data_IF_457935237017
#
_entry.id   IF_457935237017
#
_cell.length_a   1.000
_cell.length_b   1.000
_cell.length_c   1.000
_cell.angle_alpha   90.00
_cell.angle_beta   90.00
_cell.angle_gamma   90.00
#
_symmetry.space_group_name_H-M   'P 1'
#
loop_
_entity.id
_entity.type
_entity.pdbx_description
1 polymer ?
#
# COMPACT_ATOMS: atom_id res chain seq x y z
N UNK A 1 15.55 -15.48 -23.67
CA UNK A 1 15.60 -14.62 -22.52
C UNK A 1 16.69 -15.21 -22.04
N UNK A 2 17.40 -15.99 -21.97
CA UNK A 2 19.32 -16.76 -21.69
C UNK A 2 20.00 -16.09 -22.12
N UNK A 3 20.20 -15.86 -23.59
CA UNK A 3 21.25 -14.37 -24.51
C UNK A 3 21.09 -13.12 -22.80
N UNK A 4 20.12 -13.04 -23.00
CA UNK A 4 19.64 -11.39 -22.46
C UNK A 4 20.29 -11.28 -21.14
N UNK A 5 19.75 -12.49 -20.05
CA UNK A 5 20.59 -12.97 -18.76
C UNK A 5 21.64 -13.08 -18.55
N UNK A 6 22.39 -13.34 -20.08
CA UNK A 6 23.78 -13.57 -19.96
C UNK A 6 25.02 -11.57 -20.25
N UNK A 7 23.62 -11.22 -20.95
CA UNK A 7 24.55 -10.16 -21.34
C UNK A 7 24.07 -9.02 -19.74
N UNK A 8 23.11 -8.97 -18.81
CA UNK A 8 22.74 -8.21 -18.16
C UNK A 8 24.12 -8.89 -17.08
N UNK A 9 24.24 -10.48 -16.77
CA UNK A 9 25.49 -10.62 -16.04
C UNK A 9 26.75 -10.35 -16.23
N UNK A 10 26.67 -9.78 -17.90
CA UNK A 10 28.08 -9.47 -18.00
C UNK A 10 28.45 -7.76 -17.28
N UNK A 11 27.62 -7.28 -18.16
CA UNK A 11 27.63 -6.29 -17.69
C UNK A 11 27.84 -5.45 -16.16
N UNK A 12 27.19 -6.84 -15.20
CA UNK A 12 27.49 -6.71 -13.68
C UNK A 12 28.71 -7.06 -13.36
N UNK A 13 29.18 -7.90 -14.35
CA UNK A 13 30.41 -8.16 -13.81
C UNK A 13 31.89 -7.03 -14.45
N UNK A 14 31.90 -6.20 -15.16
CA UNK A 14 31.67 -5.13 -16.00
C UNK A 14 31.86 -3.71 -14.54
N UNK A 15 30.69 -3.85 -13.77
CA UNK A 15 30.86 -2.40 -12.93
C UNK A 15 31.27 -2.75 -11.50
N UNK A 16 31.48 -3.77 -11.40
CA UNK A 16 31.98 -3.93 -9.73
C UNK A 16 32.98 -3.10 -10.09
N UNK A 17 34.34 -3.00 -10.80
CA UNK A 17 35.80 -1.97 -10.26
C UNK A 17 35.16 -0.52 -10.29
N UNK A 18 33.70 -0.24 -11.15
CA UNK A 18 33.13 1.11 -10.42
C UNK A 18 33.44 1.81 -9.39
N UNK A 19 32.73 1.03 -8.43
CA UNK A 19 32.11 1.22 -7.08
C UNK A 19 33.36 0.64 -5.92
N UNK A 20 34.72 0.45 -6.80
CA UNK A 20 35.73 0.56 -5.31
C UNK A 20 35.43 -0.73 -4.80
N UNK A 21 34.88 -1.76 -5.00
CA UNK A 21 35.25 -2.87 -4.26
C UNK A 21 36.36 -3.81 -4.37
N UNK A 22 37.31 -3.57 -3.29
CA UNK A 22 37.99 -4.16 -3.17
C UNK A 22 37.63 -5.73 -2.65
N UNK A 23 37.89 -6.82 -3.27
CA UNK A 23 37.46 -8.33 -2.88
C UNK A 23 38.59 -8.76 -2.61
N UNK A 24 38.65 -8.63 -0.73
CA UNK A 24 39.87 -9.24 -0.82
C UNK A 24 39.78 -10.91 -0.97
N UNK A 25 40.43 -11.34 -1.57
CA UNK A 25 40.13 -12.62 -1.88
C UNK A 25 40.89 -14.13 -0.59
N UNK A 26 40.23 -14.09 -0.02
CA UNK A 26 41.17 -15.26 1.16
C UNK A 26 41.25 -16.94 0.24
N UNK A 27 42.59 -16.83 0.18
CA UNK A 27 42.80 -18.20 -0.31
C UNK A 27 43.15 -19.39 0.15
N UNK A 28 42.38 -19.41 1.41
CA UNK A 28 42.33 -20.45 2.71
C UNK A 28 40.96 -20.57 3.20
N UNK A 29 40.30 -21.47 3.78
CA UNK A 29 38.87 -21.25 4.17
C UNK A 29 39.26 -21.15 5.83
N UNK A 30 40.38 -20.96 6.07
CA UNK A 30 40.20 -21.12 7.81
C UNK A 30 40.98 -19.84 8.19
N UNK A 31 41.47 -18.74 7.54
CA UNK A 31 41.96 -17.87 7.93
C UNK A 31 41.13 -16.28 8.22
N UNK A 32 39.79 -16.28 8.15
CA UNK A 32 38.75 -15.68 8.94
C UNK A 32 39.03 -15.54 10.29
N UNK A 33 38.79 -17.04 11.07
CA UNK A 33 38.87 -16.68 12.19
C UNK A 33 39.80 -16.00 13.14
N UNK A 34 41.03 -16.49 12.51
CA UNK A 34 42.51 -15.67 12.32
C UNK A 34 42.29 -14.45 13.17
N UNK A 35 41.68 -13.24 11.98
CA UNK A 35 41.28 -12.47 11.98
C UNK A 35 40.48 -11.92 13.38
N UNK A 36 39.84 -12.48 13.65
CA UNK A 36 39.17 -12.60 14.99
C UNK A 36 39.56 -12.57 15.84
N UNK A 37 40.74 -13.17 15.91
CA UNK A 37 41.48 -13.49 17.04
C UNK A 37 42.72 -12.52 17.31
N UNK A 38 42.79 -11.72 16.23
CA UNK A 38 44.09 -10.40 16.20
C UNK A 38 43.06 -9.07 16.68
N UNK A 39 41.59 -9.31 16.35
CA UNK A 39 40.70 -8.05 17.18
C UNK A 39 41.09 -7.80 18.31
N UNK A 40 40.56 -9.17 18.93
CA UNK A 40 40.53 -9.65 20.48
C UNK A 40 41.57 -9.31 21.39
N UNK A 41 42.88 -9.30 20.73
CA UNK A 41 44.04 -9.74 21.33
C UNK A 41 45.02 -8.45 21.54
N UNK A 42 44.85 -7.15 20.85
CA UNK A 42 45.55 -5.95 21.33
C UNK A 42 44.72 -5.29 22.40
N UNK A 43 45.20 -5.59 23.34
CA UNK A 43 45.47 -4.74 24.44
C UNK A 43 45.46 -3.06 23.92
N UNK A 44 44.61 -2.35 24.08
CA UNK A 44 44.79 -0.99 24.05
C UNK A 44 44.09 0.04 22.67
N UNK A 45 43.36 -0.68 21.42
CA UNK A 45 42.84 0.40 20.09
C UNK A 45 41.83 1.10 20.55
N UNK A 46 41.80 2.42 20.48
CA UNK A 46 41.02 3.53 21.08
C UNK A 46 40.15 3.11 20.16
N UNK A 47 39.23 3.12 20.42
CA UNK A 47 37.39 3.40 19.56
C UNK A 47 37.15 4.21 17.73
N UNK A 48 37.88 3.68 17.51
CA UNK A 48 38.05 4.35 15.84
C UNK A 48 36.32 4.34 15.25
N UNK A 49 35.87 5.17 15.84
CA UNK A 49 34.05 5.36 16.03
C UNK A 49 33.82 5.97 14.35
N UNK A 50 34.29 5.58 13.01
CA UNK A 50 34.07 6.08 12.07
C UNK A 50 34.03 5.23 11.38
N UNK A 51 33.66 4.11 10.86
CA UNK A 51 33.65 2.69 10.63
C UNK A 51 31.96 1.87 10.36
N UNK A 52 31.29 2.45 11.69
CA UNK A 52 30.36 1.81 12.22
C UNK A 52 28.67 2.19 11.60
N UNK A 53 28.15 1.39 11.16
CA UNK A 53 26.76 1.47 10.83
C UNK A 53 26.11 2.44 11.42
N UNK A 54 25.64 3.86 11.30
CA UNK A 54 25.12 4.89 12.15
C UNK A 54 23.79 4.26 12.80
N UNK A 55 23.02 3.44 12.95
CA UNK A 55 22.31 2.47 13.45
C UNK A 55 22.70 1.40 14.01
N UNK A 56 23.87 1.39 14.09
CA UNK A 56 24.91 0.02 15.09
C UNK A 56 24.56 -0.11 16.72
N UNK A 57 24.27 -1.28 17.44
CA UNK A 57 24.50 -1.29 18.89
C UNK A 57 25.44 0.13 19.32
N UNK A 58 25.17 0.36 20.65
CA UNK A 58 25.89 1.09 21.52
C UNK A 58 26.65 -0.13 22.47
N UNK A 59 26.39 -1.16 22.25
CA UNK A 59 27.11 -1.90 23.28
C UNK A 59 28.01 -2.54 22.64
N UNK A 60 29.45 -2.74 23.98
CA UNK A 60 30.32 -3.38 23.24
C UNK A 60 30.71 -4.61 23.08
N UNK A 61 31.16 -5.20 21.77
CA UNK A 61 31.34 -6.43 21.02
C UNK A 61 29.81 -6.59 20.54
N UNK A 62 28.48 -5.81 20.69
CA UNK A 62 27.44 -5.82 19.50
C UNK A 62 27.39 -5.50 18.35
N UNK A 63 28.39 -4.29 18.56
CA UNK A 63 28.39 -2.53 17.67
C UNK A 63 28.69 -3.06 16.48
N UNK A 64 29.50 -4.18 16.56
CA UNK A 64 30.27 -4.38 14.92
C UNK A 64 29.44 -5.76 14.35
N UNK A 65 28.84 -6.92 15.07
CA UNK A 65 28.02 -7.65 14.71
C UNK A 65 26.49 -6.64 13.85
N UNK A 66 25.98 -6.18 14.50
CA UNK A 66 25.02 -5.04 14.69
C UNK A 66 25.48 -4.38 13.35
N UNK A 67 26.11 -3.38 12.93
CA UNK A 67 26.83 -2.71 11.98
C UNK A 67 26.53 -3.60 10.58
N UNK A 68 27.59 -4.86 10.99
CA UNK A 68 27.98 -5.49 9.22
C UNK A 68 26.44 -5.73 9.18
N UNK A 69 25.26 -6.65 9.87
CA UNK A 69 23.92 -7.14 9.15
C UNK A 69 23.37 -5.81 8.90
N UNK A 70 23.50 -4.33 9.74
CA UNK A 70 22.74 -3.29 9.12
C UNK A 70 23.23 -3.15 7.78
N UNK A 71 24.65 -2.99 7.44
CA UNK A 71 25.23 -2.90 6.45
C UNK A 71 24.72 -3.67 5.13
N UNK A 72 24.69 -5.19 5.40
CA UNK A 72 24.20 -6.01 4.22
C UNK A 72 22.89 -5.95 4.32
N UNK A 73 21.64 -5.20 5.20
CA UNK A 73 20.55 -5.18 4.99
C UNK A 73 20.24 -3.70 4.07
N UNK A 74 21.10 -2.92 4.30
CA UNK A 74 21.20 -1.88 3.21
C UNK A 74 21.19 -1.92 1.76
N UNK A 75 22.57 -2.93 1.41
CA UNK A 75 23.08 -3.63 0.45
C UNK A 75 22.28 -4.09 -0.18
N UNK A 76 21.26 -5.02 0.53
CA UNK A 76 20.31 -5.83 -0.26
C UNK A 76 19.40 -4.89 -0.04
N UNK A 77 18.66 -3.88 0.41
CA UNK A 77 17.29 -2.69 0.13
C UNK A 77 18.01 -2.61 -1.25
N UNK A 78 19.59 -1.75 -1.18
CA UNK A 78 19.42 -1.00 -2.50
C UNK A 78 19.66 -1.35 -3.65
N UNK A 79 20.39 -2.91 -3.64
CA UNK A 79 20.17 -3.97 -4.82
C UNK A 79 19.11 -4.22 -5.12
N UNK A 80 18.35 -4.52 -4.34
CA UNK A 80 16.60 -4.98 -4.48
C UNK A 80 15.75 -3.79 -5.34
N UNK A 81 15.95 -2.71 -4.79
CA UNK A 81 15.65 -1.32 -5.17
C UNK A 81 15.85 -1.07 -6.54
N UNK A 82 17.16 -1.25 -6.61
CA UNK A 82 17.91 -0.71 -7.82
C UNK A 82 17.44 -1.85 -9.24
N UNK A 83 17.15 -3.49 -8.82
CA UNK A 83 16.45 -4.51 -9.86
C UNK A 83 15.06 -3.56 -9.97
N UNK A 84 14.39 -3.44 -9.06
CA UNK A 84 13.32 -3.15 -9.17
C UNK A 84 12.86 -1.73 -9.90
N UNK A 85 13.43 -0.97 -9.89
CA UNK A 85 13.44 0.41 -10.53
C UNK A 85 13.83 0.14 -12.41
N UNK A 86 14.90 -1.17 -12.85
CA UNK A 86 15.15 -1.53 -13.93
C UNK A 86 14.30 -2.20 -13.97
N UNK A 87 13.26 -3.31 -13.54
CA UNK A 87 12.43 -3.77 -14.22
C UNK A 87 11.11 -2.98 -14.16
N UNK A 88 10.69 -1.55 -13.69
CA UNK A 88 9.37 -0.51 -14.10
C UNK A 88 10.42 -0.08 -15.48
N UNK A 89 11.28 0.43 -15.59
CA UNK A 89 11.99 1.09 -17.18
C UNK A 89 11.74 0.29 -18.43
N UNK A 90 12.57 -0.89 -17.42
CA UNK A 90 12.36 -2.05 -19.03
C UNK A 90 10.81 -2.72 -19.09
N UNK A 91 10.22 -2.81 -18.18
CA UNK A 91 8.43 -3.21 -18.19
C UNK A 91 7.77 -1.62 -19.04
N UNK A 92 7.86 -0.85 -18.65
CA UNK A 92 7.39 0.83 -18.94
C UNK A 92 7.84 1.00 -20.69
N UNK A 93 9.59 0.49 -20.93
CA UNK A 93 9.65 0.83 -22.67
C UNK A 93 9.15 -0.03 -23.20
N UNK A 94 8.84 -1.37 -22.77
CA UNK A 94 8.10 -2.57 -23.62
C UNK A 94 6.69 -2.13 -23.54
N UNK A 95 6.05 -1.64 -23.16
CA UNK A 95 4.45 -1.31 -23.05
C UNK A 95 4.10 0.16 -24.08
N UNK A 96 5.64 1.14 -24.36
CA UNK A 96 5.00 2.14 -24.61
C UNK A 96 5.37 1.52 -26.71
N UNK A 97 6.36 0.33 -26.82
CA UNK A 97 7.12 -0.51 -28.12
C UNK A 97 5.81 -1.89 -28.43
N UNK A 98 5.22 -2.06 -27.31
CA UNK A 98 4.19 -2.81 -27.37
C UNK A 98 2.74 -2.01 -27.84
N UNK A 99 2.32 -1.71 -29.31
CA UNK A 99 1.65 -0.99 -29.85
C UNK A 99 0.25 -1.55 -29.77
N UNK A 100 -0.66 -1.50 -30.42
CA UNK A 100 -2.22 -2.16 -29.89
C UNK A 100 -2.17 -3.41 -30.31
N UNK A 101 -1.61 -4.51 -31.03
CA UNK A 101 -1.60 -6.02 -31.57
C UNK A 101 -1.20 -6.65 -30.60
N UNK A 102 0.14 -6.40 -29.57
CA UNK A 102 0.64 -7.61 -28.89
C UNK A 102 0.01 -7.13 -27.50
N UNK A 103 -1.12 -7.36 -27.09
CA UNK A 103 -1.93 -7.39 -25.84
C UNK A 103 -1.27 -8.37 -24.71
N UNK A 104 -0.89 -9.22 -25.30
CA UNK A 104 -0.20 -10.18 -24.19
C UNK A 104 1.01 -9.68 -23.70
N UNK A 105 1.84 -9.15 -24.41
CA UNK A 105 2.91 -8.22 -24.05
C UNK A 105 2.53 -7.40 -23.10
N UNK A 106 1.57 -6.79 -23.61
CA UNK A 106 1.10 -5.26 -22.95
C UNK A 106 1.19 -5.66 -21.92
N UNK A 107 0.24 -6.78 -21.33
CA UNK A 107 -0.53 -7.09 -20.00
C UNK A 107 1.04 -8.25 -18.99
N UNK A 108 1.72 -8.65 -19.52
CA UNK A 108 3.22 -9.16 -19.19
C UNK A 108 4.10 -8.17 -18.28
N UNK A 109 4.25 -6.43 -19.26
CA UNK A 109 4.66 -5.71 -18.84
C UNK A 109 3.83 -5.33 -17.84
N UNK A 110 2.56 -4.63 -17.62
CA UNK A 110 1.71 -3.92 -16.19
C UNK A 110 1.63 -5.28 -14.91
N UNK A 111 2.13 -6.71 -15.20
CA UNK A 111 2.13 -7.81 -14.19
C UNK A 111 3.55 -7.29 -13.80
N UNK A 112 4.84 -7.50 -14.33
CA UNK A 112 5.71 -7.04 -14.09
C UNK A 112 6.22 -5.57 -13.23
N UNK A 113 5.29 -4.56 -13.50
CA UNK A 113 5.48 -3.24 -12.77
C UNK A 113 4.76 -3.36 -11.51
N UNK A 114 3.98 -4.36 -11.58
CA UNK A 114 2.55 -4.12 -10.75
C UNK A 114 3.75 -5.46 -9.26
N UNK A 115 4.31 -6.20 -9.71
CA UNK A 115 5.19 -7.02 -8.86
C UNK A 115 6.65 -6.09 -8.67
N UNK A 116 7.36 -5.08 -9.35
CA UNK A 116 8.34 -4.56 -8.96
C UNK A 116 7.98 -3.25 -8.03
N UNK A 117 6.62 -2.81 -7.63
CA UNK A 117 5.61 -1.88 -6.86
C UNK A 117 5.42 -2.78 -5.66
N UNK A 118 5.34 -3.77 -5.97
CA UNK A 118 5.16 -4.82 -4.88
C UNK A 118 6.13 -5.03 -3.96
N UNK A 119 6.99 -5.41 -4.67
CA UNK A 119 8.73 -5.63 -3.98
C UNK A 119 9.19 -4.27 -3.26
N UNK A 120 8.97 -3.34 -3.75
CA UNK A 120 9.51 -2.13 -3.09
C UNK A 120 8.60 -1.70 -2.02
N UNK A 121 7.23 -1.83 -1.96
CA UNK A 121 6.60 -1.92 -0.95
C UNK A 121 7.20 -2.72 -0.05
N UNK A 122 6.91 -4.16 -0.13
CA UNK A 122 7.53 -4.95 0.92
C UNK A 122 8.82 -4.60 1.82
N UNK A 123 9.67 -4.10 0.69
CA UNK A 123 10.92 -3.53 1.83
C UNK A 123 10.53 -2.36 2.28
N UNK A 124 9.80 -1.64 1.75
CA UNK A 124 9.56 -0.63 3.10
C UNK A 124 8.97 -0.71 4.28
N UNK A 125 8.27 -1.53 4.20
CA UNK A 125 7.39 -2.40 5.05
C UNK A 125 8.17 -2.97 5.91
N UNK A 126 8.88 -4.05 5.43
CA UNK A 126 10.03 -4.37 6.46
C UNK A 126 10.86 -3.92 7.33
N UNK A 127 11.29 -2.77 6.74
CA UNK A 127 12.88 -2.18 7.34
C UNK A 127 11.24 -1.27 7.93
N UNK A 128 10.53 -0.71 8.39
CA UNK A 128 9.84 -0.21 9.14
C UNK A 128 8.86 -1.29 10.36
N UNK A 129 8.81 -2.41 10.09
CA UNK A 129 8.34 -2.91 11.24
C UNK A 129 9.41 -3.89 12.03
N UNK A 130 11.05 -4.17 11.26
CA UNK A 130 11.88 -4.39 11.70
C UNK A 130 12.49 -3.21 12.59
N UNK A 131 12.59 -2.14 12.46
CA UNK A 131 13.38 -1.52 13.27
C UNK A 131 12.24 -0.49 13.82
N UNK A 132 11.07 -0.23 13.40
CA UNK A 132 10.55 0.52 14.52
C UNK A 132 9.16 -0.22 15.15
N UNK A 133 8.84 -1.25 14.85
CA UNK A 133 8.07 -1.95 15.67
C UNK A 133 8.46 -3.15 16.30
N UNK A 134 9.68 -3.95 15.71
CA UNK A 134 9.97 -4.99 16.85
C UNK A 134 10.95 -5.10 17.49
N UNK A 135 12.02 -4.30 17.25
CA UNK A 135 13.03 -4.08 17.75
C UNK A 135 13.75 -2.71 18.26
N UNK A 136 12.85 -1.31 18.04
CA UNK A 136 13.65 -0.30 18.16
C UNK A 136 14.80 -0.07 17.18
N UNK A 137 15.28 1.04 16.98
CA UNK A 137 16.71 1.68 16.82
C UNK A 137 17.98 1.07 17.09
N UNK A 138 18.21 0.81 18.67
CA UNK A 138 18.88 0.03 19.22
C UNK A 138 18.39 -0.94 20.49
N UNK A 139 17.71 -1.86 19.87
CA UNK A 139 16.94 -3.02 20.88
C UNK A 139 16.35 -2.28 22.13
N UNK A 140 15.67 -0.98 22.08
CA UNK A 140 15.11 -0.14 23.55
C UNK A 140 14.09 -1.10 23.44
N UNK A 141 13.44 -1.96 22.47
CA UNK A 141 11.81 -3.33 22.89
C UNK A 141 11.70 -3.67 23.71
N UNK A 142 13.42 -3.95 23.74
CA UNK A 142 13.46 -5.23 24.90
C UNK A 142 14.05 -4.41 26.27
N UNK A 143 14.33 -3.50 26.37
CA UNK A 143 15.16 -2.86 27.58
C UNK A 143 14.23 -2.66 29.24
N UNK A 144 13.01 -2.46 28.79
CA UNK A 144 11.96 -2.65 30.14
C UNK A 144 10.54 -2.96 29.42
N UNK A 145 9.45 -2.84 30.54
CA UNK A 145 8.16 -3.21 30.30
C UNK A 145 7.74 -1.76 29.55
N UNK A 146 8.00 -0.68 30.04
CA UNK A 146 7.41 0.73 29.80
C UNK A 146 7.80 0.68 27.99
N UNK A 147 9.51 0.70 28.13
CA UNK A 147 9.62 0.98 26.64
C UNK A 147 9.37 -0.19 25.68
N UNK A 148 8.93 -1.44 25.80
CA UNK A 148 7.94 -2.40 24.73
C UNK A 148 6.85 -1.83 24.86
N UNK A 149 6.18 -1.28 25.46
CA UNK A 149 4.28 -0.69 25.74
C UNK A 149 4.89 0.46 24.52
N UNK A 150 5.70 1.56 24.87
CA UNK A 150 6.07 3.02 23.80
C UNK A 150 6.55 2.03 21.93
N UNK A 151 7.13 1.36 22.10
CA UNK A 151 7.42 0.43 20.85
C UNK A 151 6.42 -0.12 19.91
N UNK A 152 5.69 -0.71 20.97
CA UNK A 152 4.38 -1.35 20.83
C UNK A 152 3.28 -0.44 20.32
N UNK A 153 3.06 0.93 20.48
CA UNK A 153 2.19 2.15 20.19
C UNK A 153 2.31 2.76 19.30
N UNK A 154 3.87 3.39 19.13
CA UNK A 154 4.62 3.37 17.71
C UNK A 154 4.37 2.68 16.65
N UNK A 155 4.79 1.35 16.98
CA UNK A 155 4.30 0.33 15.90
C UNK A 155 2.86 0.16 15.42
N UNK A 156 1.98 0.03 16.02
CA UNK A 156 0.49 0.44 16.08
C UNK A 156 0.37 1.72 15.19
N UNK A 157 1.03 2.85 15.47
CA UNK A 157 0.52 4.27 14.86
C UNK A 157 1.19 3.91 13.51
N UNK A 158 2.47 3.36 12.88
CA UNK A 158 2.85 3.36 11.98
C UNK A 158 2.13 2.58 11.09
N UNK A 159 1.92 1.42 11.87
CA UNK A 159 0.98 0.10 10.57
C UNK A 159 -0.25 0.90 10.96
N UNK A 160 -0.75 1.63 11.38
CA UNK A 160 -2.44 3.01 10.79
C UNK A 160 -1.70 3.89 9.89
N UNK A 161 -0.39 4.27 9.75
CA UNK A 161 -0.27 5.12 8.77
C UNK A 161 0.29 4.28 7.62
N UNK A 162 0.73 3.55 7.34
CA UNK A 162 0.55 2.20 5.82
C UNK A 162 -1.12 2.03 5.65
N UNK A 163 -1.63 1.73 6.67
CA UNK A 163 -2.79 1.33 6.27
C UNK A 163 -4.22 2.47 5.71
N UNK A 164 -3.71 3.50 6.14
CA UNK A 164 -4.48 4.93 5.59
C UNK A 164 -3.59 5.58 4.81
N UNK A 165 -2.44 5.23 4.37
CA UNK A 165 -1.97 5.86 2.98
C UNK A 165 -2.42 4.81 1.93
N UNK A 166 -2.85 3.75 2.17
CA UNK A 166 -3.16 2.47 1.49
C UNK A 166 -4.47 2.71 1.13
N UNK A 167 -5.37 2.75 2.27
CA UNK A 167 -6.49 3.72 2.26
C UNK A 167 -7.19 4.77 1.47
N UNK A 168 -6.43 5.93 1.07
CA UNK A 168 -6.21 6.72 0.08
C UNK A 168 -5.85 6.52 -0.94
N UNK A 169 -4.88 5.61 -1.41
CA UNK A 169 -4.16 5.31 -2.60
C UNK A 169 -5.27 4.69 -3.33
N UNK A 170 -5.97 3.81 -2.70
CA UNK A 170 -6.86 2.93 -3.48
C UNK A 170 -8.54 3.75 -3.50
N UNK A 171 -8.89 4.54 -2.55
CA UNK A 171 -10.04 5.94 -2.60
C UNK A 171 -9.72 6.18 -3.76
N UNK A 172 -8.11 7.06 -3.76
CA UNK A 172 -8.17 7.96 -4.88
C UNK A 172 -8.27 7.38 -6.35
N UNK A 173 -7.67 5.74 -6.50
CA UNK A 173 -7.86 5.11 -7.86
C UNK A 173 -9.10 4.84 -8.12
N UNK A 174 -10.27 4.85 -6.99
CA UNK A 174 -11.60 4.19 -7.48
C UNK A 174 -12.12 5.45 -7.70
N UNK A 175 -12.19 6.74 -7.65
CA UNK A 175 -12.57 7.74 -8.14
C UNK A 175 -12.37 7.97 -9.17
N UNK A 176 -10.50 8.36 -10.06
CA UNK A 176 -10.08 8.09 -10.62
C UNK A 176 -10.44 7.08 -11.91
N UNK A 177 -11.08 5.70 -11.84
CA UNK A 177 -11.61 4.72 -12.14
C UNK A 177 -13.53 5.06 -12.25
N UNK A 178 -13.85 5.29 -11.40
CA UNK A 178 -15.53 5.54 -12.02
C UNK A 178 -15.79 7.21 -12.67
N UNK A 179 -14.49 8.28 -12.52
CA UNK A 179 -14.43 9.27 -13.67
C UNK A 179 -14.10 8.71 -15.03
N UNK A 180 -12.84 8.08 -15.23
CA UNK A 180 -12.42 7.40 -16.75
C UNK A 180 -13.28 6.66 -17.36
N UNK A 181 -14.37 6.22 -16.46
CA UNK A 181 -15.34 4.83 -17.48
C UNK A 181 -16.63 5.92 -17.26
N UNK A 182 -16.61 6.85 -16.59
CA UNK A 182 -17.78 8.15 -16.50
C UNK A 182 -17.70 8.45 -18.18
N UNK A 183 -16.67 8.88 -18.35
CA UNK A 183 -16.09 9.85 -19.65
C UNK A 183 -16.31 8.86 -20.34
N UNK A 184 -16.20 7.44 -20.27
CA UNK A 184 -15.84 6.66 -21.53
C UNK A 184 -17.38 6.39 -21.90
N UNK A 185 -18.28 6.09 -20.91
CA UNK A 185 -19.90 6.59 -20.81
C UNK A 185 -20.67 7.26 -22.11
N UNK A 186 -20.04 8.07 -21.87
CA UNK A 186 -20.75 9.86 -22.39
C UNK A 186 -19.86 9.67 -23.66
N UNK A 187 -18.97 9.11 -24.05
CA UNK A 187 -18.37 9.29 -25.50
C UNK A 187 -18.96 8.10 -26.42
N UNK A 188 -19.34 6.88 -25.50
CA UNK A 188 -19.55 5.72 -26.84
C UNK A 188 -20.57 5.84 -27.04
N UNK A 189 -20.73 6.49 -27.81
CA UNK A 189 -22.04 6.91 -28.82
C UNK A 189 -22.30 5.34 -29.57
N UNK A 190 -23.13 4.74 -29.49
CA UNK A 190 -23.32 3.50 -30.93
C UNK A 190 -22.63 2.06 -30.25
N UNK A 191 -21.62 2.33 -28.93
CA UNK A 191 -21.02 1.45 -28.91
C UNK A 191 -21.35 0.40 -27.35
N UNK A 192 -22.31 -0.31 -27.29
CA UNK A 192 -22.88 -0.89 -26.07
C UNK A 192 -22.25 -1.96 -25.26
N UNK A 193 -21.44 -2.35 -26.11
CA UNK A 193 -19.82 -3.51 -25.69
C UNK A 193 -18.91 -2.55 -24.57
N UNK A 194 -18.45 -1.41 -25.68
CA UNK A 194 -17.74 -0.44 -24.50
C UNK A 194 -18.48 0.38 -23.21
N UNK A 195 -20.08 0.32 -23.49
CA UNK A 195 -20.62 1.07 -22.01
C UNK A 195 -20.65 0.13 -21.11
N UNK A 196 -21.18 -1.51 -21.22
CA UNK A 196 -21.19 -2.84 -20.47
C UNK A 196 -19.83 -2.41 -19.99
N UNK A 197 -18.75 -2.52 -20.16
CA UNK A 197 -17.65 -2.56 -19.92
C UNK A 197 -17.12 -1.94 -19.08
N UNK A 198 -17.54 -0.77 -18.81
CA UNK A 198 -17.34 0.48 -18.51
C UNK A 198 -18.08 0.39 -17.09
N UNK A 199 -19.23 0.48 -17.37
CA UNK A 199 -20.00 0.06 -16.14
C UNK A 199 -19.59 -0.77 -15.14
N UNK A 200 -19.08 -2.10 -16.14
CA UNK A 200 -18.28 -3.34 -15.08
C UNK A 200 -17.35 -2.80 -14.18
N UNK A 201 -16.58 -2.04 -15.00
CA UNK A 201 -15.14 -1.77 -14.09
C UNK A 201 -15.58 -0.90 -12.87
N UNK A 202 -16.65 0.40 -13.49
CA UNK A 202 -17.50 1.38 -12.40
C UNK A 202 -17.93 0.47 -11.07
N UNK A 203 -18.60 -0.94 -11.21
CA UNK A 203 -19.25 -1.58 -10.23
C UNK A 203 -17.90 -2.56 -9.47
N UNK A 204 -16.72 -2.93 -10.32
CA UNK A 204 -15.81 -3.56 -9.36
C UNK A 204 -15.05 -2.20 -8.54
N UNK A 205 -14.93 -0.79 -9.16
CA UNK A 205 -14.02 0.01 -8.49
C UNK A 205 -14.95 0.35 -6.98
N UNK A 206 -16.49 0.25 -7.27
CA UNK A 206 -17.29 0.66 -6.27
C UNK A 206 -17.42 -0.32 -5.25
N UNK A 207 -17.23 -1.82 -5.48
CA UNK A 207 -17.07 -2.99 -4.82
C UNK A 207 -15.71 -2.93 -3.95
N UNK A 208 -14.77 -2.28 -4.69
CA UNK A 208 -13.30 -2.44 -4.11
C UNK A 208 -13.48 -1.26 -2.77
N UNK A 209 -14.32 0.12 -3.13
CA UNK A 209 -14.28 0.94 -1.88
C UNK A 209 -15.44 0.40 -1.04
N UNK A 210 -16.24 -0.53 -1.14
CA UNK A 210 -16.53 -0.98 0.03
C UNK A 210 -16.04 -2.31 0.47
N UNK A 211 -15.21 -2.81 0.23
CA UNK A 211 -14.19 -4.07 0.91
C UNK A 211 -13.31 -3.09 1.48
N UNK A 212 -12.87 -1.86 1.19
CA UNK A 212 -11.88 -1.27 1.70
C UNK A 212 -12.68 -0.29 3.28
N UNK A 213 -13.74 0.14 3.17
CA UNK A 213 -15.06 0.62 4.31
C UNK A 213 -15.14 -0.67 5.11
N UNK A 214 -15.91 -1.78 4.74
CA UNK A 214 -15.48 -2.72 5.41
C UNK A 214 -13.96 -3.11 6.40
N UNK A 215 -12.90 -3.24 5.36
CA UNK A 215 -11.75 -3.13 5.79
C UNK A 215 -11.33 -2.45 7.24
N UNK A 216 -11.80 -0.98 6.92
CA UNK A 216 -12.10 -0.17 8.09
C UNK A 216 -12.19 -0.54 9.31
N UNK A 217 -13.52 -1.38 9.62
CA UNK A 217 -14.03 -1.63 10.64
C UNK A 217 -13.90 -2.74 11.04
N UNK A 218 -13.32 -3.79 10.19
CA UNK A 218 -12.46 -5.18 10.99
C UNK A 218 -11.20 -4.70 11.56
N UNK A 219 -10.18 -3.84 10.69
CA UNK A 219 -8.97 -3.72 11.05
C UNK A 219 -9.06 -2.45 12.36
N UNK A 220 -9.59 -1.53 11.99
CA UNK A 220 -9.41 -0.51 13.56
C UNK A 220 -10.22 -1.04 14.83
N UNK A 221 -11.17 -1.82 14.56
CA UNK A 221 -12.50 -2.09 15.75
C UNK A 221 -12.30 -3.51 16.29
N UNK A 222 -11.46 -4.43 15.59
CA UNK A 222 -11.10 -5.81 15.53
C UNK A 222 -9.97 -6.14 15.73
N UNK A 223 -8.81 -5.88 15.08
CA UNK A 223 -7.50 -5.95 15.20
C UNK A 223 -6.92 -5.24 15.96
N UNK A 224 -6.73 -4.05 15.78
CA UNK A 224 -6.02 -3.12 16.04
C UNK A 224 -7.33 -1.98 16.92
N UNK A 225 -8.06 -1.78 17.98
CA UNK A 225 -8.47 -1.26 18.99
C UNK A 225 -7.35 -0.89 19.62
N UNK A 226 -8.14 0.92 19.70
CA UNK A 226 -6.84 1.94 20.32
C UNK A 226 -6.52 1.19 21.65
N UNK A 227 -5.12 0.94 21.60
CA UNK A 227 -4.39 0.83 23.49
C UNK A 227 -4.64 2.67 23.74
N UNK A 228 -5.34 2.18 25.40
CA UNK A 228 -5.30 3.62 26.02
C UNK A 228 -6.55 3.40 26.53
N UNK A 229 -7.86 3.51 25.63
CA UNK A 229 -9.01 3.51 25.64
C UNK A 229 -9.81 2.31 26.29
N UNK A 230 -9.84 2.24 27.94
CA UNK A 230 -10.51 1.04 28.50
C UNK A 230 -12.21 1.96 27.83
N UNK A 231 -12.70 2.26 27.40
CA UNK A 231 -14.15 2.89 26.57
C UNK A 231 -14.86 1.11 27.31
N UNK A 232 -15.80 1.85 28.26
CA UNK A 232 -17.08 1.26 28.56
C UNK A 232 -18.28 0.39 27.04
N UNK A 233 -18.64 -0.84 27.98
CA UNK A 233 -18.17 -1.05 26.62
C UNK A 233 -20.02 -1.10 25.81
N UNK A 234 -20.72 0.44 26.40
CA UNK A 234 -21.37 1.01 25.59
C UNK A 234 -20.94 2.30 24.68
N UNK A 235 -19.59 2.82 25.29
CA UNK A 235 -19.16 3.92 23.61
C UNK A 235 -18.41 3.07 22.88
N UNK A 236 -17.73 1.71 23.35
CA UNK A 236 -17.69 0.83 21.76
C UNK A 236 -18.81 0.67 20.75
N UNK A 237 -19.90 0.50 21.60
CA UNK A 237 -20.83 0.04 20.96
C UNK A 237 -21.54 1.39 20.23
N UNK A 238 -21.13 2.46 20.87
CA UNK A 238 -21.86 3.49 19.82
C UNK A 238 -20.78 4.39 18.55
N UNK A 239 -19.26 4.29 19.14
CA UNK A 239 -18.44 4.11 18.05
C UNK A 239 -18.40 3.14 16.86
N UNK A 240 -18.93 1.89 17.23
CA UNK A 240 -18.80 0.78 15.92
C UNK A 240 -20.51 1.29 15.08
N UNK A 241 -21.11 1.53 16.05
CA UNK A 241 -22.69 2.03 15.02
C UNK A 241 -22.92 3.19 14.38
N UNK A 242 -21.91 4.34 14.80
CA UNK A 242 -21.82 5.21 14.16
C UNK A 242 -21.01 5.45 12.67
N UNK A 243 -19.73 4.40 13.07
CA UNK A 243 -18.86 3.90 12.06
C UNK A 243 -19.13 3.87 10.69
N UNK A 244 -20.32 2.54 11.21
CA UNK A 244 -20.48 1.64 10.08
C UNK A 244 -22.00 2.77 9.42
N UNK A 245 -22.47 3.30 10.10
CA UNK A 245 -23.37 4.38 9.48
C UNK A 245 -23.06 5.21 8.60
N UNK A 246 -21.91 6.01 8.94
CA UNK A 246 -21.20 6.77 8.15
C UNK A 246 -20.54 6.22 6.89
N UNK A 247 -19.96 5.21 6.84
CA UNK A 247 -19.75 3.88 5.42
C UNK A 247 -20.88 3.76 4.45
N UNK A 248 -21.52 3.47 5.20
CA UNK A 248 -22.97 3.09 4.63
C UNK A 248 -23.74 4.30 3.76
N UNK A 249 -23.69 5.23 4.54
CA UNK A 249 -24.02 6.77 4.19
C UNK A 249 -23.10 6.94 2.97
N UNK A 250 -22.41 7.19 3.09
CA UNK A 250 -21.17 7.46 2.41
C UNK A 250 -21.05 6.57 1.00
N UNK A 251 -21.07 5.16 1.37
CA UNK A 251 -21.56 4.41 -0.17
C UNK A 251 -22.40 4.84 -0.64
N UNK A 252 -23.68 4.81 -0.17
CA UNK A 252 -25.36 5.02 -0.43
C UNK A 252 -25.17 6.56 -1.16
N UNK A 253 -24.24 7.71 -0.69
CA UNK A 253 -24.22 8.66 -1.56
C UNK A 253 -23.22 8.76 -2.46
N UNK A 254 -22.23 7.89 -2.90
CA UNK A 254 -21.54 7.41 -3.91
C UNK A 254 -21.82 7.18 -5.03
N UNK A 255 -22.74 6.13 -4.39
CA UNK A 255 -23.51 4.92 -5.85
C UNK A 255 -25.15 5.95 -6.28
N UNK A 256 -25.54 6.72 -5.08
CA UNK A 256 -26.81 7.68 -5.88
C UNK A 256 -26.00 8.64 -6.51
N UNK A 257 -25.17 9.30 -6.35
CA UNK A 257 -23.95 10.49 -7.35
C UNK A 257 -23.95 9.33 -8.84
N UNK A 258 -23.52 8.32 -8.58
CA UNK A 258 -23.26 7.60 -9.91
C UNK A 258 -24.50 7.47 -11.03
N UNK A 259 -25.69 6.92 -9.86
CA UNK A 259 -26.71 6.98 -10.55
C UNK A 259 -27.67 8.12 -11.18
N UNK A 260 -27.13 9.29 -10.31
CA UNK A 260 -28.01 10.31 -10.92
C UNK A 260 -27.67 11.26 -12.47
N UNK A 261 -25.66 10.74 -12.02
CA UNK A 261 -25.17 11.00 -13.29
C UNK A 261 -25.79 10.05 -14.86
N UNK A 262 -26.09 8.92 -14.28
CA UNK A 262 -26.53 7.77 -15.21
C UNK A 262 -27.69 8.03 -15.81
N UNK A 263 -28.50 8.63 -14.91
CA UNK A 263 -30.14 9.21 -15.14
C UNK A 263 -30.05 10.25 -16.02
N UNK A 264 -29.09 11.19 -15.54
CA UNK A 264 -28.87 12.56 -16.61
C UNK A 264 -28.39 12.30 -18.14
N UNK A 265 -27.75 11.54 -18.03
CA UNK A 265 -26.99 11.28 -19.39
C UNK A 265 -27.85 10.34 -20.07
N UNK A 266 -28.85 9.31 -19.85
CA UNK A 266 -29.43 8.78 -20.55
C UNK A 266 -30.52 9.48 -20.78
N UNK A 267 -31.14 11.05 -19.64
CA UNK A 267 -31.86 11.71 -20.49
C UNK A 267 -31.66 12.37 -21.47
N UNK A 268 -30.81 13.15 -21.34
CA UNK A 268 -30.14 13.76 -22.70
C UNK A 268 -29.94 13.82 -23.52
N UNK A 269 -29.15 12.01 -23.90
CA UNK A 269 -28.17 11.67 -24.52
C UNK A 269 -29.92 10.49 -25.49
N UNK A 270 -30.61 10.02 -24.31
CA UNK A 270 -31.91 9.15 -25.07
C UNK A 270 -32.91 10.15 -26.15
N UNK A 271 -32.99 11.31 -26.28
CA UNK A 271 -33.58 12.27 -27.17
C UNK A 271 -35.16 12.14 -27.03
N UNK A 272 -35.54 11.92 -27.57
CA UNK A 272 -37.23 11.52 -27.82
C UNK A 272 -37.68 10.31 -27.63
N UNK A 273 -36.36 9.06 -27.27
CA UNK A 273 -37.19 8.05 -27.31
C UNK A 273 -37.82 7.55 -25.91
N UNK A 274 -39.12 6.47 -25.84
CA UNK A 274 -39.84 6.97 -24.62
C UNK A 274 -38.98 6.08 -23.63
N UNK A 275 -38.67 5.07 -23.80
CA UNK A 275 -38.05 3.46 -23.12
C UNK A 275 -36.81 3.97 -22.11
N UNK A 276 -35.94 5.01 -23.09
CA UNK A 276 -34.59 5.78 -22.75
C UNK A 276 -35.27 6.95 -21.39
N UNK A 277 -36.46 7.42 -21.57
CA UNK A 277 -36.48 8.78 -20.81
C UNK A 277 -37.69 7.95 -19.51
N UNK A 278 -37.79 6.83 -19.53
CA UNK A 278 -38.62 5.81 -18.72
C UNK A 278 -37.36 5.27 -17.51
N UNK A 279 -36.55 4.64 -18.51
CA UNK A 279 -35.05 4.12 -17.33
C UNK A 279 -34.35 4.74 -16.83
N UNK A 280 -34.40 6.72 -17.38
CA UNK A 280 -33.65 7.40 -16.80
C UNK A 280 -34.35 8.44 -15.56
N UNK A 281 -35.70 8.11 -15.25
CA UNK A 281 -36.56 8.25 -14.31
C UNK A 281 -36.61 7.89 -13.71
N UNK A 282 -36.58 6.24 -13.62
CA UNK A 282 -36.20 4.73 -12.56
C UNK A 282 -35.06 4.88 -11.60
N UNK A 283 -33.91 4.95 -12.76
CA UNK A 283 -32.52 5.24 -11.99
C UNK A 283 -32.53 6.55 -10.92
N UNK A 284 -32.95 7.81 -11.48
CA UNK A 284 -33.05 9.37 -10.86
C UNK A 284 -33.99 8.96 -9.42
N UNK A 285 -34.95 8.34 -9.40
CA UNK A 285 -35.84 8.27 -8.33
C UNK A 285 -35.53 7.27 -7.44
N UNK A 286 -34.69 6.02 -8.01
CA UNK A 286 -33.86 5.17 -7.18
C UNK A 286 -32.53 5.60 -6.44
N UNK A 287 -32.13 6.86 -7.21
CA UNK A 287 -30.94 7.58 -6.28
C UNK A 287 -31.03 8.39 -5.24
N UNK A 288 -32.69 8.89 -5.60
CA UNK A 288 -33.45 9.85 -4.69
C UNK A 288 -33.91 9.20 -3.09
N UNK A 289 -34.73 8.27 -3.60
CA UNK A 289 -34.83 7.24 -2.46
C UNK A 289 -33.73 6.57 -1.56
N UNK A 290 -32.79 6.04 -2.33
CA UNK A 290 -31.28 5.48 -1.52
C UNK A 290 -30.93 6.54 -0.54
N UNK A 291 -30.58 7.91 -1.16
CA UNK A 291 -30.06 9.19 -0.49
C UNK A 291 -31.05 9.34 0.65
N UNK A 292 -32.49 9.25 0.02
CA UNK A 292 -33.18 9.84 2.04
C UNK A 292 -33.07 8.48 2.91
N UNK A 293 -32.93 7.33 2.74
CA UNK A 293 -32.82 6.36 3.12
C UNK A 293 -31.44 6.45 4.29
N UNK A 294 -30.27 6.97 3.29
CA UNK A 294 -29.19 6.85 4.32
C UNK A 294 -29.29 8.07 5.08
N UNK A 295 -29.62 9.55 5.02
CA UNK A 295 -29.88 10.37 5.40
C UNK A 295 -30.53 10.25 6.78
N UNK A 296 -31.60 9.42 6.79
CA UNK A 296 -32.63 8.78 7.71
C UNK A 296 -32.37 8.09 8.63
N UNK A 297 -31.10 6.91 8.15
CA UNK A 297 -30.45 6.23 8.72
C UNK A 297 -29.58 7.22 9.86
N UNK A 298 -28.50 7.75 9.18
CA UNK A 298 -27.98 8.29 9.79
C UNK A 298 -28.58 9.53 10.78
N UNK A 299 -29.54 10.32 10.77
CA UNK A 299 -30.21 10.61 11.59
C UNK A 299 -30.55 10.06 12.71
N UNK A 300 -31.19 8.85 12.48
CA UNK A 300 -31.44 8.02 13.34
C UNK A 300 -30.79 7.61 14.46
N UNK A 301 -29.50 6.68 13.69
CA UNK A 301 -28.53 6.28 14.74
C UNK A 301 -27.99 7.87 15.26
N UNK A 302 -27.65 9.19 14.81
CA UNK A 302 -26.87 10.22 15.48
C UNK A 302 -28.41 10.57 16.70
N UNK A 303 -29.08 10.74 16.52
CA UNK A 303 -30.20 10.91 17.52
C UNK A 303 -30.06 10.14 18.75
N UNK A 304 -30.23 8.69 18.18
CA UNK A 304 -30.95 7.86 19.62
C UNK A 304 -29.49 7.39 20.07
N UNK A 305 -28.10 7.59 20.00
CA UNK A 305 -26.75 8.45 20.47
C UNK A 305 -27.02 9.86 21.06
N UNK A 306 -27.16 10.91 21.04
CA UNK A 306 -27.10 12.26 21.34
C UNK A 306 -28.10 11.49 22.83
N UNK A 307 -29.81 11.08 22.87
CA UNK A 307 -30.12 10.80 23.91
C UNK A 307 -29.36 9.91 25.04
N UNK A 308 -28.44 8.93 24.76
CA UNK A 308 -28.14 7.93 25.85
C UNK A 308 -26.84 8.64 26.46
N UNK A 309 -26.49 9.90 25.84
CA UNK A 309 -25.05 10.28 26.58
C UNK A 309 -25.57 11.70 27.19
#
# INVERSE_FOLDING_TARGET
MKKLLATSALMFMLLIPLFGISIAHAQNPYDGLGAVGQVLGKTGAQTQNDTLHAESSVEDGASEITSTILYLADYIKYFVGGIAVIMIIYAGARLIIAGKDSEKEAEASKKTIGYAILAIVVIILADTLVRKVFFGEYGEAFRNQGSAEFFAQEGADQIRGLYNFAEYFVGAIAILMIIINGVRIAMSFGNEDGKKKAIQRIAWSLAGLVLVGVSEFVVKDILFPETGTRLPAIDKATTLLKGMTNFASAFIATAAFVMLLYAGYMYVVGGADPDSAGKAKKALVAAIVGLVLAAGSYAIVNTVFSISN
#
